data_IF_643080632236
#
_entry.id   IF_643080632236
#
_cell.length_a   1.000
_cell.length_b   1.000
_cell.length_c   1.000
_cell.angle_alpha   90.00
_cell.angle_beta   90.00
_cell.angle_gamma   90.00
#
_symmetry.space_group_name_H-M   'P 1'
#
loop_
_entity.id
_entity.type
_entity.pdbx_description
1 polymer ?
#
# COMPACT_ATOMS: atom_id res chain seq x y z
N UNK A 1 -32.30 -31.14 15.66
CA UNK A 1 -33.70 -30.30 16.86
C UNK A 1 -34.40 -29.85 15.84
N UNK A 2 -36.04 -29.94 15.47
CA UNK A 2 -36.34 -28.43 14.42
C UNK A 2 -36.81 -27.44 15.22
N UNK A 3 -36.46 -26.17 14.88
CA UNK A 3 -36.51 -25.13 15.03
C UNK A 3 -38.12 -24.68 15.14
N UNK A 4 -38.99 -24.15 16.00
CA UNK A 4 -40.41 -23.90 15.20
C UNK A 4 -40.39 -22.39 14.45
N UNK A 5 -41.08 -22.67 13.64
CA UNK A 5 -41.63 -21.78 13.03
C UNK A 5 -42.24 -20.22 12.56
N UNK A 6 -42.74 -20.85 14.04
CA UNK A 6 -43.28 -19.32 14.86
C UNK A 6 -43.17 -19.33 16.35
N UNK A 7 -42.96 -18.29 16.52
CA UNK A 7 -42.19 -17.94 17.92
C UNK A 7 -43.53 -17.19 18.19
N UNK A 8 -44.13 -17.78 19.32
CA UNK A 8 -45.90 -17.53 19.71
C UNK A 8 -45.57 -16.00 20.63
N UNK A 9 -46.15 -14.62 20.65
CA UNK A 9 -45.94 -13.87 21.47
C UNK A 9 -45.87 -14.47 23.10
N UNK A 10 -44.97 -14.22 23.75
CA UNK A 10 -45.12 -14.53 25.30
C UNK A 10 -46.16 -13.78 25.97
N UNK A 11 -47.06 -14.91 26.44
CA UNK A 11 -48.47 -14.69 27.30
C UNK A 11 -48.25 -13.82 28.52
N UNK A 12 -49.23 -12.77 28.78
CA UNK A 12 -48.78 -11.86 29.91
C UNK A 12 -48.62 -12.29 31.58
N UNK A 13 -49.40 -13.37 31.78
CA UNK A 13 -48.79 -14.59 32.55
C UNK A 13 -48.10 -15.14 32.79
N UNK A 14 -47.66 -15.52 32.00
CA UNK A 14 -45.98 -16.46 31.64
C UNK A 14 -45.18 -16.07 33.20
N UNK A 15 -44.82 -17.07 33.89
CA UNK A 15 -44.09 -16.24 35.35
C UNK A 15 -42.73 -15.79 34.84
N UNK A 16 -42.23 -16.35 33.41
CA UNK A 16 -40.97 -16.41 33.42
C UNK A 16 -40.78 -14.77 32.78
N UNK A 17 -41.86 -13.99 32.12
CA UNK A 17 -41.96 -12.80 32.07
C UNK A 17 -41.62 -12.05 33.23
N UNK A 18 -39.99 -11.26 32.75
CA UNK A 18 -39.84 -9.89 33.64
C UNK A 18 -41.32 -8.87 33.68
N UNK A 19 -41.44 -8.94 34.79
CA UNK A 19 -42.87 -7.92 35.43
C UNK A 19 -41.72 -6.12 34.71
N UNK A 20 -42.57 -5.61 34.26
CA UNK A 20 -41.98 -4.12 33.93
C UNK A 20 -41.33 -3.73 35.17
N UNK A 21 -40.13 -3.27 35.55
CA UNK A 21 -39.38 -2.82 37.00
C UNK A 21 -40.46 -1.52 37.15
N UNK A 22 -40.60 -1.76 38.30
CA UNK A 22 -41.45 -0.36 38.86
C UNK A 22 -40.32 0.73 38.95
N UNK A 23 -40.74 2.15 38.91
CA UNK A 23 -40.00 3.72 38.42
C UNK A 23 -39.24 3.90 39.82
N UNK A 24 -39.53 3.15 41.08
CA UNK A 24 -39.06 3.11 42.39
C UNK A 24 -38.60 1.98 42.75
N UNK A 25 -37.80 1.23 43.22
CA UNK A 25 -37.23 0.46 43.28
C UNK A 25 -37.42 -0.07 45.16
N UNK A 26 -38.23 -1.01 45.30
CA UNK A 26 -38.70 -1.08 46.97
C UNK A 26 -37.46 -1.27 47.49
N UNK A 27 -37.52 -0.64 48.81
CA UNK A 27 -36.62 -0.85 49.83
C UNK A 27 -36.29 -2.15 50.01
N UNK A 28 -34.74 -2.72 50.53
CA UNK A 28 -34.13 -3.25 50.99
C UNK A 28 -34.58 -4.24 51.97
N UNK A 29 -34.86 -5.46 51.96
CA UNK A 29 -35.64 -6.28 52.71
C UNK A 29 -35.01 -6.53 54.05
N UNK A 30 -33.36 -6.75 53.91
CA UNK A 30 -32.85 -7.15 54.83
C UNK A 30 -33.51 -6.36 56.62
N UNK A 31 -33.77 -5.07 56.69
CA UNK A 31 -33.52 -4.83 57.92
C UNK A 31 -35.01 -4.63 58.62
N UNK A 32 -36.07 -5.03 57.87
CA UNK A 32 -37.38 -5.38 58.16
C UNK A 32 -37.45 -7.40 58.59
N UNK A 33 -36.33 -7.97 58.37
CA UNK A 33 -36.58 -9.36 58.69
C UNK A 33 -36.45 -9.66 59.81
N UNK A 34 -35.62 -9.04 60.90
CA UNK A 34 -35.62 -9.34 62.31
C UNK A 34 -36.49 -9.43 63.19
N UNK A 35 -37.03 -8.23 62.94
CA UNK A 35 -38.60 -8.03 63.62
C UNK A 35 -39.48 -8.68 63.18
N UNK A 36 -39.88 -9.32 61.80
CA UNK A 36 -40.35 -10.53 61.17
C UNK A 36 -40.16 -11.47 61.70
N UNK A 37 -39.01 -12.03 62.14
CA UNK A 37 -38.51 -13.45 62.80
C UNK A 37 -39.21 -13.33 64.07
N UNK A 38 -38.83 -12.37 64.79
CA UNK A 38 -39.23 -12.54 66.20
C UNK A 38 -40.77 -12.63 66.59
N UNK A 39 -41.28 -11.67 65.69
CA UNK A 39 -43.04 -11.89 65.79
C UNK A 39 -43.29 -13.62 65.07
N UNK A 40 -42.61 -13.80 64.31
CA UNK A 40 -43.03 -15.44 64.09
C UNK A 40 -42.23 -16.56 65.64
N UNK A 41 -41.76 -16.02 66.29
CA UNK A 41 -41.05 -17.41 67.15
C UNK A 41 -42.18 -17.24 68.14
N UNK A 42 -43.00 -16.34 68.48
CA UNK A 42 -43.92 -16.74 69.28
C UNK A 42 -44.71 -17.85 69.03
N UNK A 43 -45.22 -18.02 67.20
CA UNK A 43 -45.93 -18.72 67.13
C UNK A 43 -45.32 -20.38 67.07
N UNK A 44 -43.86 -20.45 66.90
CA UNK A 44 -42.95 -21.18 66.58
C UNK A 44 -42.71 -22.23 68.30
N UNK A 45 -42.14 -21.31 68.96
CA UNK A 45 -42.33 -21.50 70.36
C UNK A 45 -43.11 -21.08 71.54
N UNK A 46 -44.47 -21.90 72.10
CA UNK A 46 -45.23 -21.35 72.72
C UNK A 46 -44.58 -20.98 74.37
N UNK A 47 -43.23 -21.94 74.59
CA UNK A 47 -42.87 -21.22 75.85
C UNK A 47 -42.11 -19.81 75.99
N UNK A 48 -42.26 -19.43 74.92
CA UNK A 48 -41.58 -17.85 74.56
C UNK A 48 -42.21 -16.80 74.60
N UNK A 49 -43.47 -17.34 74.44
CA UNK A 49 -44.32 -16.11 74.78
C UNK A 49 -45.15 -15.89 76.13
N UNK A 50 -44.91 -16.13 77.16
CA UNK A 50 -45.28 -16.39 78.75
C UNK A 50 -43.61 -15.65 79.23
N UNK A 51 -42.60 -15.41 78.61
CA UNK A 51 -41.84 -15.06 79.69
C UNK A 51 -41.60 -12.96 79.38
N UNK A 52 -42.67 -12.67 78.16
CA UNK A 52 -42.16 -11.26 77.79
C UNK A 52 -43.65 -10.17 78.33
N UNK A 53 -43.78 -10.55 79.58
CA UNK A 53 -44.43 -9.29 80.71
C UNK A 53 -44.48 -7.69 80.11
N UNK A 54 -45.25 -8.11 78.47
CA UNK A 54 -45.99 -6.43 78.41
C UNK A 54 -46.79 -6.84 77.09
N UNK A 55 -47.84 -5.66 76.79
CA UNK A 55 -49.27 -5.50 76.52
C UNK A 55 -49.25 -5.65 75.15
N UNK A 56 -48.34 -6.80 74.38
CA UNK A 56 -48.69 -7.15 73.12
C UNK A 56 -49.28 -8.10 72.52
N UNK A 57 -50.45 -7.62 71.65
CA UNK A 57 -51.68 -7.92 71.02
C UNK A 57 -50.71 -9.02 69.60
N UNK A 58 -50.92 -9.96 70.75
CA UNK A 58 -50.24 -11.26 68.93
C UNK A 58 -51.14 -10.87 68.17
N UNK A 59 -50.01 -10.65 67.08
CA UNK A 59 -50.19 -10.44 65.56
C UNK A 59 -50.74 -11.47 64.74
N UNK A 60 -52.47 -11.48 64.19
CA UNK A 60 -52.48 -12.74 63.66
C UNK A 60 -51.72 -13.03 62.79
N UNK A 61 -51.30 -14.33 62.44
CA UNK A 61 -51.26 -14.78 61.26
C UNK A 61 -51.09 -14.54 60.23
N UNK A 62 -52.40 -14.41 59.38
CA UNK A 62 -52.81 -13.82 58.66
C UNK A 62 -52.07 -12.75 58.29
N UNK A 63 -51.48 -11.60 59.21
CA UNK A 63 -50.66 -10.61 58.87
C UNK A 63 -49.36 -10.54 58.90
N UNK A 64 -49.06 -11.35 59.37
CA UNK A 64 -47.16 -11.97 59.32
C UNK A 64 -47.32 -12.48 58.22
N UNK A 65 -48.15 -13.40 57.62
CA UNK A 65 -47.91 -13.80 56.22
C UNK A 65 -47.82 -13.63 54.85
N UNK A 66 -49.45 -11.95 55.00
CA UNK A 66 -49.12 -10.66 54.41
C UNK A 66 -47.39 -9.99 54.28
N UNK A 67 -46.95 -9.64 55.67
CA UNK A 67 -45.81 -9.29 55.70
C UNK A 67 -44.67 -10.31 55.00
N UNK A 68 -44.78 -11.89 55.10
CA UNK A 68 -43.62 -11.97 54.54
C UNK A 68 -43.94 -12.39 53.00
N UNK A 69 -45.49 -12.27 52.29
CA UNK A 69 -45.24 -11.77 50.96
C UNK A 69 -44.79 -10.66 50.18
N UNK A 70 -44.95 -9.58 51.31
CA UNK A 70 -44.56 -8.25 50.82
C UNK A 70 -42.79 -8.43 50.77
N UNK A 71 -42.44 -8.94 52.05
CA UNK A 71 -40.68 -8.89 51.45
C UNK A 71 -40.29 -9.76 51.18
N UNK A 72 -40.83 -11.02 50.38
CA UNK A 72 -40.32 -11.91 48.77
C UNK A 72 -40.88 -11.03 47.50
N UNK A 73 -41.85 -10.28 47.57
CA UNK A 73 -42.36 -9.42 46.19
C UNK A 73 -41.47 -8.54 45.95
N UNK A 74 -40.53 -7.96 46.98
CA UNK A 74 -39.59 -6.51 47.22
C UNK A 74 -38.41 -7.13 46.88
N UNK A 75 -38.31 -8.54 47.43
CA UNK A 75 -36.53 -9.32 46.96
C UNK A 75 -36.80 -9.33 45.99
N UNK A 76 -37.28 -10.14 45.47
CA UNK A 76 -37.64 -10.35 43.83
C UNK A 76 -37.75 -9.15 42.81
N UNK A 77 -38.31 -7.95 43.19
CA UNK A 77 -37.79 -6.96 42.17
C UNK A 77 -36.47 -6.63 42.30
N UNK A 78 -36.11 -6.44 43.73
CA UNK A 78 -34.67 -6.21 43.53
C UNK A 78 -33.80 -7.18 42.41
N UNK A 79 -33.74 -8.13 42.84
CA UNK A 79 -33.30 -9.13 41.97
C UNK A 79 -33.36 -9.36 40.10
N UNK A 80 -34.76 -8.89 40.09
CA UNK A 80 -34.93 -8.38 38.85
C UNK A 80 -34.27 -7.04 38.32
N UNK A 81 -34.52 -6.04 39.16
CA UNK A 81 -33.88 -4.76 39.25
C UNK A 81 -32.06 -5.03 39.00
N UNK A 82 -31.64 -5.99 39.57
CA UNK A 82 -30.08 -6.39 39.56
C UNK A 82 -29.89 -7.31 38.11
N UNK A 83 -30.53 -8.27 38.21
CA UNK A 83 -30.20 -8.57 36.76
C UNK A 83 -30.35 -7.49 35.32
N UNK A 84 -31.26 -6.88 35.38
CA UNK A 84 -32.09 -6.15 34.35
C UNK A 84 -30.00 -4.88 33.79
N UNK A 85 -30.13 -4.29 35.13
CA UNK A 85 -28.83 -3.50 35.40
C UNK A 85 -27.48 -4.33 34.79
N UNK A 86 -27.62 -5.40 35.56
CA UNK A 86 -26.27 -6.13 34.87
C UNK A 86 -26.06 -6.94 33.44
N UNK A 87 -27.16 -6.97 32.67
CA UNK A 87 -27.55 -7.05 31.74
C UNK A 87 -26.77 -6.03 30.44
N UNK A 88 -27.68 -4.83 31.06
CA UNK A 88 -27.43 -3.32 30.13
C UNK A 88 -25.75 -2.93 30.30
N UNK A 89 -25.14 -3.12 31.64
CA UNK A 89 -23.73 -3.02 32.16
C UNK A 89 -22.91 -3.95 30.76
N UNK A 90 -23.70 -4.89 30.94
CA UNK A 90 -22.53 -5.96 29.91
C UNK A 90 -22.85 -5.22 28.47
N UNK A 91 -24.44 -4.99 27.66
CA UNK A 91 -24.65 -4.67 26.82
C UNK A 91 -23.76 -3.31 26.20
N UNK A 92 -23.56 -2.34 27.23
CA UNK A 92 -22.55 -0.85 27.56
C UNK A 92 -20.98 -1.54 26.90
N UNK A 93 -20.53 -2.58 27.66
CA UNK A 93 -19.29 -3.19 27.76
C UNK A 93 -18.93 -3.69 26.58
N UNK A 94 -20.03 -3.98 25.71
CA UNK A 94 -19.70 -4.94 24.34
C UNK A 94 -20.02 -4.20 23.42
N UNK A 95 -20.65 -2.66 23.68
CA UNK A 95 -20.80 -1.90 22.81
C UNK A 95 -19.42 -0.98 22.49
N UNK A 96 -18.60 -0.72 24.02
CA UNK A 96 -17.53 -0.28 24.44
C UNK A 96 -16.02 -1.17 23.03
N UNK A 97 -16.43 -2.40 23.42
CA UNK A 97 -15.69 -3.30 22.77
C UNK A 97 -15.62 -3.26 20.99
N UNK A 98 -16.71 -3.26 20.70
CA UNK A 98 -16.99 -3.11 19.38
C UNK A 98 -16.28 -1.83 18.75
N UNK A 99 -16.57 -0.53 19.30
CA UNK A 99 -15.60 0.86 18.84
C UNK A 99 -14.17 0.47 19.09
N UNK A 100 -13.66 -0.52 20.19
CA UNK A 100 -12.04 -0.72 20.27
C UNK A 100 -11.34 -1.07 19.44
N UNK A 101 -12.39 -2.56 18.82
CA UNK A 101 -11.96 -2.86 17.61
C UNK A 101 -11.76 -2.13 16.19
N UNK A 102 -13.09 -1.04 16.18
CA UNK A 102 -12.64 -0.41 15.17
C UNK A 102 -11.58 0.45 15.13
N UNK A 103 -11.55 0.80 16.04
CA UNK A 103 -10.18 1.84 16.67
C UNK A 103 -8.99 1.22 15.99
N UNK A 104 -8.71 0.11 16.28
CA UNK A 104 -7.18 -0.73 16.31
C UNK A 104 -7.26 -0.77 15.10
N UNK A 105 -8.49 -1.62 13.95
CA UNK A 105 -8.47 -1.39 12.99
C UNK A 105 -8.07 -0.39 12.07
N UNK A 106 -8.34 0.91 12.28
CA UNK A 106 -8.40 1.69 11.62
C UNK A 106 -6.69 2.00 11.84
N UNK A 107 -6.37 2.18 13.26
CA UNK A 107 -4.65 2.57 14.02
C UNK A 107 -4.23 1.43 12.74
N UNK A 108 -4.04 0.09 12.70
CA UNK A 108 -3.51 -0.69 11.55
C UNK A 108 -3.59 -0.45 10.14
N UNK A 109 -4.69 -0.04 9.80
CA UNK A 109 -4.55 0.05 8.23
C UNK A 109 -3.60 1.66 8.07
N UNK A 110 -3.67 2.62 8.99
CA UNK A 110 -2.60 4.05 9.04
C UNK A 110 -1.66 3.52 9.01
N UNK A 111 -1.02 2.93 10.17
CA UNK A 111 0.11 2.44 10.53
C UNK A 111 0.89 1.61 8.82
N UNK A 112 -0.40 0.74 8.08
CA UNK A 112 0.13 -0.08 7.17
C UNK A 112 0.16 0.80 5.57
N UNK A 113 -0.39 1.77 5.49
CA UNK A 113 -0.47 2.79 4.69
C UNK A 113 0.78 3.58 4.97
N UNK A 114 1.41 4.11 6.02
CA UNK A 114 2.28 4.99 6.39
C UNK A 114 3.73 4.30 6.18
N UNK A 115 3.59 2.80 6.13
CA UNK A 115 4.65 2.08 6.06
C UNK A 115 4.69 1.61 4.61
N UNK A 116 4.04 1.76 3.76
CA UNK A 116 3.71 1.98 2.42
C UNK A 116 4.34 3.47 1.68
N UNK A 117 4.11 4.25 2.41
CA UNK A 117 4.29 5.41 1.96
C UNK A 117 5.96 5.84 2.44
N UNK A 118 6.57 5.10 3.29
CA UNK A 118 7.64 5.13 3.74
C UNK A 118 8.54 4.60 2.75
N UNK A 119 7.89 3.49 2.19
CA UNK A 119 8.73 2.31 1.42
C UNK A 119 9.02 3.13 0.45
N UNK A 120 8.19 4.20 -0.20
CA UNK A 120 7.94 4.55 -1.43
C UNK A 120 9.20 4.59 -1.73
N UNK A 121 10.26 4.25 -2.83
CA UNK A 121 11.19 4.75 -3.19
C UNK A 121 11.23 5.25 -4.69
N UNK A 122 11.61 6.55 -4.37
CA UNK A 122 11.30 7.71 -5.78
C UNK A 122 12.72 7.08 -6.92
N UNK A 123 11.79 7.17 -7.87
CA UNK A 123 12.26 6.53 -9.16
C UNK A 123 13.76 7.22 -9.60
N UNK A 124 14.53 8.47 -9.22
CA UNK A 124 15.29 8.77 -9.41
C UNK A 124 16.30 8.86 -8.36
N UNK A 125 16.09 7.93 -7.34
CA UNK A 125 17.23 7.47 -6.34
C UNK A 125 18.55 6.48 -6.95
N UNK A 126 17.88 5.70 -7.74
CA UNK A 126 18.68 4.55 -8.54
C UNK A 126 19.45 5.40 -9.74
N UNK A 127 19.31 7.02 -9.72
CA UNK A 127 19.68 7.15 -11.55
C UNK A 127 21.29 7.75 -10.63
N UNK A 128 22.37 7.36 -11.58
CA UNK A 128 23.78 8.07 -11.18
C UNK A 128 23.62 9.90 -11.55
N UNK A 129 23.51 10.31 -10.49
CA UNK A 129 24.11 11.44 -10.67
C UNK A 129 25.53 12.39 -10.61
N UNK A 130 25.65 13.47 -11.34
CA UNK A 130 26.63 14.20 -11.08
C UNK A 130 26.75 14.65 -9.65
N UNK A 131 28.14 14.19 -9.31
CA UNK A 131 28.30 14.76 -7.58
C UNK A 131 28.13 16.38 -7.52
N UNK A 132 27.41 17.04 -6.36
CA UNK A 132 26.87 18.21 -6.25
C UNK A 132 27.95 19.34 -6.88
N UNK A 133 29.32 19.14 -6.65
CA UNK A 133 30.55 20.05 -6.63
C UNK A 133 30.80 19.83 -7.88
N UNK A 134 30.34 18.81 -9.08
CA UNK A 134 30.65 18.76 -10.41
C UNK A 134 29.73 19.13 -11.52
N UNK A 135 28.50 19.14 -10.49
CA UNK A 135 27.37 20.38 -11.56
C UNK A 135 27.78 21.60 -11.22
N UNK A 136 27.88 21.80 -9.86
CA UNK A 136 28.21 23.41 -9.84
C UNK A 136 29.23 23.85 -10.51
N UNK A 137 29.69 23.28 -10.84
CA UNK A 137 31.27 23.83 -11.58
C UNK A 137 30.90 23.62 -13.44
N UNK A 138 29.89 22.58 -13.40
CA UNK A 138 30.03 22.37 -15.42
C UNK A 138 28.27 23.33 -15.52
N UNK A 139 27.87 23.38 -14.97
CA UNK A 139 26.47 24.89 -15.17
C UNK A 139 26.75 26.16 -15.46
N UNK A 140 25.62 26.92 -15.86
CA UNK A 140 25.55 28.51 -15.99
C UNK A 140 25.00 28.88 -14.95
N UNK A 141 25.81 30.28 -14.50
CA UNK A 141 25.29 31.15 -13.67
C UNK A 141 23.59 31.03 -13.79
N UNK A 142 22.83 31.23 -15.45
CA UNK A 142 22.12 31.83 -15.29
C UNK A 142 20.96 30.81 -14.49
N UNK A 143 21.26 29.73 -14.73
CA UNK A 143 20.49 28.30 -14.14
C UNK A 143 20.62 28.03 -12.78
N UNK A 144 21.73 28.37 -12.25
CA UNK A 144 21.86 28.58 -10.87
C UNK A 144 21.20 29.40 -9.78
N UNK A 145 20.95 30.83 -10.92
CA UNK A 145 20.12 31.93 -9.74
C UNK A 145 18.31 31.49 -9.60
N UNK A 146 17.82 30.40 -10.31
CA UNK A 146 16.76 29.51 -10.57
C UNK A 146 16.64 29.20 -8.60
N UNK A 147 17.84 28.98 -8.30
CA UNK A 147 17.65 27.74 -7.00
C UNK A 147 17.21 28.94 -5.80
N UNK A 148 16.09 28.57 -4.85
CA UNK A 148 15.98 28.75 -3.89
C UNK A 148 17.24 29.36 -3.02
N UNK A 149 17.46 30.25 -2.04
CA UNK A 149 18.54 30.40 -1.16
C UNK A 149 18.54 29.40 -0.16
N UNK A 150 20.38 29.50 -0.16
CA UNK A 150 20.36 27.73 0.29
C UNK A 150 20.15 27.58 1.74
N UNK A 151 19.63 28.84 2.62
CA UNK A 151 18.71 28.65 4.04
C UNK A 151 17.45 28.08 3.72
N UNK A 152 16.99 28.17 2.94
CA UNK A 152 15.32 27.69 2.42
C UNK A 152 15.48 26.02 2.43
N UNK A 153 14.04 25.31 3.04
CA UNK A 153 13.95 23.90 3.46
C UNK A 153 13.93 23.50 1.93
N UNK A 154 13.48 23.92 0.91
CA UNK A 154 13.33 24.04 -0.38
C UNK A 154 14.74 23.08 -1.43
N UNK A 155 15.33 23.95 -0.59
CA UNK A 155 16.64 24.04 -1.41
C UNK A 155 17.11 23.02 -1.96
N UNK A 156 17.80 22.07 -1.16
CA UNK A 156 17.81 20.86 -1.31
C UNK A 156 17.05 20.00 -2.37
N UNK A 157 16.27 20.03 -1.97
CA UNK A 157 15.06 19.61 -3.21
C UNK A 157 14.84 20.08 -4.94
N UNK A 158 15.10 21.39 -4.72
CA UNK A 158 15.34 22.47 -5.53
C UNK A 158 16.42 22.13 -6.70
N UNK A 159 17.43 21.69 -5.58
CA UNK A 159 18.80 21.35 -6.72
C UNK A 159 19.17 20.21 -7.12
N UNK A 160 18.45 19.25 -6.57
CA UNK A 160 17.96 17.69 -7.13
C UNK A 160 16.74 17.69 -8.63
N UNK A 161 16.19 18.37 -8.38
CA UNK A 161 15.48 18.54 -9.56
C UNK A 161 16.72 19.20 -11.11
N UNK A 162 17.39 20.48 -10.71
CA UNK A 162 18.03 21.18 -11.49
C UNK A 162 19.26 20.03 -11.83
N UNK A 163 19.75 19.21 -10.91
CA UNK A 163 20.52 18.42 -11.65
C UNK A 163 20.22 16.92 -12.41
N UNK A 164 18.90 16.12 -12.25
CA UNK A 164 17.88 15.90 -13.02
C UNK A 164 17.62 16.49 -14.80
N UNK A 165 17.69 17.81 -14.43
CA UNK A 165 17.13 18.30 -15.57
C UNK A 165 18.36 18.39 -16.69
N UNK A 166 19.04 19.26 -15.85
CA UNK A 166 20.96 19.16 -17.03
C UNK A 166 20.82 17.86 -17.25
N UNK A 167 21.07 16.43 -16.36
CA UNK A 167 21.49 15.62 -16.82
C UNK A 167 20.73 14.35 -18.21
N UNK A 168 19.70 15.32 -18.37
CA UNK A 168 18.49 14.92 -19.24
C UNK A 168 18.32 15.64 -20.14
N UNK A 169 19.03 16.77 -20.27
CA UNK A 169 19.36 17.76 -21.45
C UNK A 169 20.67 16.89 -21.75
N UNK A 170 22.07 16.55 -21.20
CA UNK A 170 23.19 16.13 -21.49
C UNK A 170 22.72 14.73 -22.36
N UNK A 171 21.83 13.96 -21.88
CA UNK A 171 21.33 12.54 -22.58
C UNK A 171 21.11 12.56 -23.57
N UNK A 172 19.85 13.79 -24.11
CA UNK A 172 19.33 14.24 -25.05
C UNK A 172 20.40 14.75 -26.10
N UNK A 173 21.08 15.47 -25.67
CA UNK A 173 22.44 15.64 -26.70
C UNK A 173 23.38 14.88 -27.05
N UNK A 174 23.57 14.11 -26.08
CA UNK A 174 24.89 12.68 -26.15
C UNK A 174 23.65 11.80 -27.72
N UNK A 175 22.79 11.39 -27.38
CA UNK A 175 21.44 11.05 -28.09
C UNK A 175 21.68 11.50 -29.91
N UNK A 176 21.65 13.06 -29.68
CA UNK A 176 21.66 13.30 -30.83
C UNK A 176 22.96 13.31 -31.82
N UNK A 177 23.77 13.08 -31.04
CA UNK A 177 25.39 12.82 -31.22
C UNK A 177 25.18 11.66 -31.67
N UNK A 178 25.00 10.65 -31.48
CA UNK A 178 25.08 9.07 -31.60
C UNK A 178 24.04 8.93 -32.54
N UNK A 179 23.14 9.55 -32.95
CA UNK A 179 22.01 9.33 -34.04
C UNK A 179 22.96 9.77 -35.55
N UNK A 180 23.45 11.13 -35.09
CA UNK A 180 24.62 11.89 -35.65
C UNK A 180 25.55 11.11 -36.76
N UNK A 181 26.54 10.60 -36.04
CA UNK A 181 27.51 9.88 -36.11
C UNK A 181 27.58 8.60 -36.72
N UNK A 182 25.84 8.02 -36.01
CA UNK A 182 25.39 6.99 -36.64
C UNK A 182 24.97 6.84 -38.15
N UNK A 183 24.54 7.88 -38.46
CA UNK A 183 24.10 8.24 -40.31
C UNK A 183 25.59 8.73 -40.85
N UNK A 184 26.63 9.75 -39.98
CA UNK A 184 27.55 9.27 -40.64
C UNK A 184 28.36 8.41 -41.44
N UNK A 185 28.67 8.08 -40.37
CA UNK A 185 29.17 6.09 -40.57
C UNK A 185 28.34 5.64 -41.47
N UNK A 186 27.30 5.50 -41.70
CA UNK A 186 26.00 4.41 -42.68
C UNK A 186 26.20 5.17 -43.83
N UNK A 187 26.68 6.74 -43.97
CA UNK A 187 27.35 7.43 -45.28
C UNK A 187 28.55 7.18 -45.61
N UNK A 188 29.51 6.86 -44.71
CA UNK A 188 30.91 6.07 -45.12
C UNK A 188 30.54 5.44 -45.51
N UNK A 189 29.96 4.03 -45.07
CA UNK A 189 29.77 2.84 -45.39
C UNK A 189 29.44 2.82 -46.94
N UNK A 190 28.53 3.65 -47.04
CA UNK A 190 27.61 3.48 -48.35
C UNK A 190 28.78 4.14 -49.17
N UNK A 191 29.97 5.22 -48.91
CA UNK A 191 30.85 5.80 -50.07
C UNK A 191 31.43 4.50 -50.25
N UNK A 192 32.32 4.32 -49.15
CA UNK A 192 33.15 2.68 -49.30
C UNK A 192 33.12 2.39 -49.90
N UNK A 193 31.55 1.52 -50.06
CA UNK A 193 31.07 0.49 -51.52
C UNK A 193 30.82 0.75 -52.54
N UNK A 194 31.11 2.07 -53.12
CA UNK A 194 30.47 2.58 -53.76
C UNK A 194 32.10 2.75 -54.74
N UNK A 195 32.72 3.44 -53.95
CA UNK A 195 34.43 3.66 -54.59
C UNK A 195 34.70 1.96 -54.74
N UNK A 196 34.68 1.09 -54.09
CA UNK A 196 34.93 -0.09 -54.24
C UNK A 196 34.20 -0.84 -55.39
N UNK A 197 33.38 -0.43 -55.67
CA UNK A 197 32.62 -1.05 -57.20
C UNK A 197 33.48 -0.46 -58.20
N UNK A 198 33.62 0.91 -58.43
CA UNK A 198 34.10 2.09 -59.25
C UNK A 198 35.45 1.35 -59.20
N UNK A 199 36.44 1.46 -58.23
CA UNK A 199 37.84 0.72 -58.83
C UNK A 199 37.90 -0.58 -59.08
N UNK A 200 37.00 -1.60 -58.19
CA UNK A 200 37.17 -2.73 -59.07
C UNK A 200 36.61 -2.87 -60.52
N UNK A 201 36.17 -1.67 -61.13
CA UNK A 201 35.33 -1.68 -62.79
C UNK A 201 36.35 -0.99 -63.34
N UNK A 202 37.48 0.13 -63.27
CA UNK A 202 38.52 0.76 -63.41
C UNK A 202 39.59 -0.65 -63.55
N UNK A 203 39.89 -1.55 -62.37
CA UNK A 203 41.08 -2.62 -62.83
C UNK A 203 40.58 -3.65 -64.04
N UNK A 204 38.96 -3.74 -64.15
CA UNK A 204 38.80 -4.67 -65.16
C UNK A 204 39.17 -3.68 -66.80
N UNK A 205 38.89 -2.38 -66.89
CA UNK A 205 38.92 -1.82 -67.80
C UNK A 205 40.25 -1.59 -68.07
N UNK A 206 41.37 -1.51 -66.89
CA UNK A 206 42.40 -1.56 -67.19
C UNK A 206 43.18 -3.18 -67.73
N UNK A 207 43.12 -3.77 -67.35
CA UNK A 207 43.41 -5.18 -67.49
C UNK A 207 42.89 -5.61 -69.11
N UNK A 208 41.43 -5.01 -69.55
CA UNK A 208 41.10 -4.99 -70.89
C UNK A 208 41.94 -4.22 -71.73
N UNK A 209 42.76 -2.91 -71.38
CA UNK A 209 43.50 -2.43 -72.01
C UNK A 209 44.93 -2.43 -71.63
N UNK A 210 44.95 -3.07 -71.21
CA UNK A 210 46.83 -3.49 -71.46
C UNK A 210 47.10 -4.60 -72.04
N UNK A 211 45.85 -5.59 -72.34
CA UNK A 211 45.53 -6.50 -73.12
C UNK A 211 45.27 -6.22 -74.37
N UNK A 212 44.28 -5.22 -75.05
CA UNK A 212 44.29 -4.23 -76.32
C UNK A 212 45.85 -3.87 -76.71
N UNK A 213 46.52 -3.19 -75.90
CA UNK A 213 47.90 -2.79 -76.06
C UNK A 213 48.94 -3.72 -76.35
N UNK A 214 49.17 -5.01 -75.55
CA UNK A 214 49.68 -5.73 -75.45
C UNK A 214 49.83 -6.59 -76.99
N UNK A 215 48.21 -6.23 -77.97
CA UNK A 215 47.92 -6.95 -78.92
C UNK A 215 48.00 -6.09 -79.82
N UNK A 216 47.85 -4.94 -79.68
CA UNK A 216 48.65 -3.79 -80.63
C UNK A 216 50.21 -3.75 -80.83
N UNK A 217 50.56 -3.69 -80.14
CA UNK A 217 51.99 -3.29 -79.54
C UNK A 217 52.18 -5.07 -80.12
N UNK A 218 52.21 -6.10 -80.41
CA UNK A 218 52.55 -7.32 -81.27
C UNK A 218 51.99 -6.75 -82.53
N UNK A 219 50.95 -6.46 -82.99
CA UNK A 219 50.74 -5.93 -84.23
C UNK A 219 51.77 -5.18 -85.12
N UNK A 220 51.85 -3.48 -84.31
CA UNK A 220 52.90 -3.11 -84.74
C UNK A 220 54.33 -3.37 -84.85
N UNK A 221 54.56 -4.06 -83.41
CA UNK A 221 56.23 -5.13 -84.04
C UNK A 221 55.89 -6.20 -85.44
N UNK A 222 54.82 -6.67 -85.90
CA UNK A 222 55.06 -7.06 -86.56
C UNK A 222 54.84 -7.12 -87.95
N UNK A 223 54.18 -5.23 -88.25
CA UNK A 223 54.72 -4.67 -89.48
C UNK A 223 55.36 -3.84 -89.30
N UNK A 224 56.25 -3.76 -88.26
CA UNK A 224 57.87 -2.72 -88.30
C UNK A 224 58.85 -4.21 -88.80
N UNK A 225 58.02 -5.26 -88.67
CA UNK A 225 59.63 -6.51 -89.16
C UNK A 225 59.14 -6.88 -90.20
N UNK A 226 57.74 -6.23 -90.85
CA UNK A 226 57.86 -6.45 -92.60
C UNK A 226 58.22 -5.50 -93.29
N UNK A 227 58.82 -4.13 -92.66
CA UNK A 227 58.90 -2.75 -93.49
C UNK A 227 60.27 -3.09 -93.03
N UNK A 228 61.01 -3.86 -92.18
CA UNK A 228 62.68 -3.94 -92.14
C UNK A 228 62.59 -4.61 -93.83
N UNK A 229 63.58 -4.00 -94.49
CA UNK A 229 64.06 -4.44 -96.05
C UNK A 229 64.98 -5.39 -95.68
N UNK A 230 64.30 -6.47 -96.09
CA UNK A 230 65.73 -7.80 -96.23
C UNK A 230 66.65 -7.58 -97.46
N UNK A 231 67.70 -6.90 -96.62
CA UNK A 231 68.45 -7.13 -98.03
C UNK A 231 69.01 -8.08 -97.53
N UNK A 232 69.04 -9.03 -98.83
CA UNK A 232 69.89 -9.94 -99.72
C UNK A 232 70.93 -9.46 -99.86
N UNK A 233 72.27 -9.23 -99.42
CA UNK A 233 73.13 -9.34 -99.68
C UNK A 233 73.69 -10.50 -100.19
N UNK A 234 74.85 -10.23 -100.90
CA UNK A 234 75.70 -11.50 -102.37
C UNK A 234 76.32 -12.99 -101.68
N UNK A 235 76.45 -13.69 -101.93
CA UNK A 235 77.67 -14.86 -102.15
C UNK A 235 78.77 -14.04 -102.21
N UNK A 236 79.84 -14.77 -101.79
CA UNK A 236 81.30 -14.76 -101.87
C UNK A 236 82.14 -14.71 -100.79
N UNK A 237 83.23 -15.47 -100.49
CA UNK A 237 83.87 -16.54 -101.25
C UNK A 237 84.14 -17.85 -100.27
#
# INVERSE_FOLDING_TARGET
MAIPHTIQEQHPADPLLLLPLPEKLPPSPLPALPSLISAFDHYIDPSKASSSSSENESIALPVLTSSMRQITRNAQALLNAARLGAAEAREELDGVDVRLREVEYERNRVREETQRCMDYESSHEPIDLPDVETFLASVDQSVLDTLPPKNDEGYEHALTILRLEHELEEILKREAQVAQLTKDRDAYIRAKKEIKIKTDAVDVHLAGFARTANAVGSKVKDVADVHAPSVSGPSTS
#
